data_IF_244313912147
#
_entry.id   IF_244313912147
#
_cell.length_a   1.000
_cell.length_b   1.000
_cell.length_c   1.000
_cell.angle_alpha   90.00
_cell.angle_beta   90.00
_cell.angle_gamma   90.00
#
_symmetry.space_group_name_H-M   'P 1'
#
loop_
_entity.id
_entity.type
_entity.pdbx_description
1 polymer ?
#
# COMPACT_ATOMS: atom_id res chain seq x y z
N UNK A 1 -0.91 8.47 -9.65
CA UNK A 1 -2.50 7.81 -9.05
C UNK A 1 -3.22 7.18 -9.82
N UNK A 2 -3.85 5.86 -9.68
CA UNK A 2 -4.63 5.07 -10.74
C UNK A 2 -5.54 5.93 -10.87
N UNK A 3 -6.67 5.71 -11.52
CA UNK A 3 -8.03 6.25 -11.90
C UNK A 3 -8.85 5.59 -10.80
N UNK A 4 -9.84 6.55 -10.19
CA UNK A 4 -11.06 5.52 -8.75
C UNK A 4 -11.43 4.24 -9.17
N UNK A 5 -12.13 4.86 -10.63
CA UNK A 5 -12.99 3.91 -10.93
C UNK A 5 -12.22 2.52 -11.09
N UNK A 6 -11.16 2.81 -11.84
CA UNK A 6 -10.71 1.44 -12.23
C UNK A 6 -9.81 0.65 -10.37
N UNK A 7 -9.42 1.36 -9.95
CA UNK A 7 -9.70 1.08 -8.53
C UNK A 7 -10.76 0.08 -8.09
N UNK A 8 -11.72 0.77 -8.26
CA UNK A 8 -12.95 0.21 -7.62
C UNK A 8 -13.68 -1.15 -9.03
N UNK A 9 -13.29 -0.86 -9.54
CA UNK A 9 -13.60 -2.08 -11.20
C UNK A 9 -12.67 -3.53 -11.12
N UNK A 10 -11.28 -3.21 -10.16
CA UNK A 10 -10.19 -4.37 -10.16
C UNK A 10 -10.78 -4.90 -8.74
N UNK A 11 -10.65 -3.55 -7.48
CA UNK A 11 -11.21 -4.39 -6.21
C UNK A 11 -12.21 -4.93 -6.30
N UNK A 12 -13.40 -4.87 -6.72
CA UNK A 12 -14.51 -5.70 -6.93
C UNK A 12 -14.29 -7.03 -8.01
N UNK A 13 -13.97 -6.98 -8.73
CA UNK A 13 -13.30 -8.33 -9.59
C UNK A 13 -12.33 -9.38 -8.13
N UNK A 14 -11.32 -8.45 -7.53
CA UNK A 14 -10.65 -8.86 -6.36
C UNK A 14 -11.58 -10.12 -5.74
N UNK A 15 -12.45 -9.03 -5.14
CA UNK A 15 -12.85 -9.98 -3.55
C UNK A 15 -14.04 -11.00 -4.68
N UNK A 16 -14.40 -10.57 -5.66
CA UNK A 16 -15.76 -11.96 -6.13
C UNK A 16 -14.60 -12.70 -6.85
N UNK A 17 -13.40 -13.21 -6.89
CA UNK A 17 -12.47 -14.44 -7.13
C UNK A 17 -11.50 -14.84 -5.86
N UNK A 18 -11.18 -14.18 -5.39
CA UNK A 18 -10.15 -14.11 -4.51
C UNK A 18 -10.02 -15.46 -3.29
N UNK A 19 -11.66 -15.65 -3.16
CA UNK A 19 -12.19 -17.19 -2.59
C UNK A 19 -11.71 -18.27 -3.28
N UNK A 20 -11.65 -18.33 -4.64
CA UNK A 20 -11.00 -19.83 -5.37
C UNK A 20 -9.33 -19.64 -5.24
N UNK A 21 -8.92 -18.48 -5.26
CA UNK A 21 -7.14 -18.89 -5.09
C UNK A 21 -6.46 -19.43 -3.35
N UNK A 22 -5.61 -19.98 -3.63
CA UNK A 22 -4.83 -20.86 -2.72
C UNK A 22 -3.09 -20.52 -2.88
N UNK A 23 -2.65 -21.05 -1.76
CA UNK A 23 -1.08 -20.08 -1.54
C UNK A 23 -0.22 -21.48 -2.11
N UNK A 24 -0.90 -22.45 -2.03
CA UNK A 24 -0.24 -23.52 -3.16
C UNK A 24 0.09 -23.92 -4.45
N UNK A 25 -0.12 -24.57 -4.66
CA UNK A 25 -0.39 -25.00 -6.36
C UNK A 25 -1.36 -24.53 -7.01
N UNK A 26 -0.94 -23.80 -8.14
CA UNK A 26 -1.64 -23.33 -9.37
C UNK A 26 -2.76 -24.34 -9.77
N UNK A 27 -3.99 -23.60 -9.57
CA UNK A 27 -5.26 -24.51 -10.55
C UNK A 27 -5.63 -23.99 -11.79
N UNK A 28 -6.00 -24.66 -12.92
CA UNK A 28 -6.43 -24.38 -14.27
C UNK A 28 -7.25 -23.37 -14.08
N UNK A 29 -7.81 -23.36 -13.21
CA UNK A 29 -9.38 -22.30 -13.21
C UNK A 29 -8.92 -20.43 -13.05
N UNK A 30 -7.51 -20.57 -12.31
CA UNK A 30 -6.65 -19.62 -12.25
C UNK A 30 -6.48 -18.84 -13.70
N UNK A 31 -6.00 -20.04 -14.67
CA UNK A 31 -5.44 -19.18 -15.95
C UNK A 31 -6.97 -18.52 -16.45
N UNK A 32 -8.11 -19.02 -16.07
CA UNK A 32 -9.18 -18.36 -16.77
C UNK A 32 -9.61 -17.31 -16.18
N UNK A 33 -9.36 -17.04 -14.90
CA UNK A 33 -9.76 -15.90 -14.20
C UNK A 33 -8.82 -14.85 -14.56
N UNK A 34 -7.46 -15.44 -14.99
CA UNK A 34 -6.40 -14.06 -15.09
C UNK A 34 -6.54 -13.36 -16.18
N UNK A 35 -7.26 -14.59 -17.58
CA UNK A 35 -7.17 -14.49 -18.81
C UNK A 35 -8.53 -12.89 -18.86
N UNK A 36 -9.92 -12.72 -17.82
CA UNK A 36 -10.41 -12.19 -17.41
C UNK A 36 -9.96 -10.62 -17.16
N UNK A 37 -9.13 -10.57 -15.89
CA UNK A 37 -8.83 -9.86 -15.67
C UNK A 37 -7.66 -9.34 -16.72
N UNK A 38 -6.82 -9.64 -17.48
CA UNK A 38 -5.76 -8.80 -18.64
C UNK A 38 -6.80 -8.66 -19.27
N UNK A 39 -7.85 -9.02 -20.23
CA UNK A 39 -8.81 -8.40 -20.43
C UNK A 39 -9.63 -7.15 -19.92
N UNK A 40 -9.81 -6.89 -18.99
CA UNK A 40 -10.18 -5.85 -18.21
C UNK A 40 -9.22 -4.79 -18.00
N UNK A 41 -7.98 -5.27 -18.06
CA UNK A 41 -6.90 -4.02 -18.01
C UNK A 41 -6.94 -3.71 -19.68
N UNK A 42 -6.43 -4.53 -20.21
CA UNK A 42 -6.83 -4.23 -22.01
C UNK A 42 -7.82 -3.22 -21.97
N UNK A 43 -8.64 -3.80 -21.59
CA UNK A 43 -9.75 -2.58 -22.33
C UNK A 43 -9.94 -1.29 -21.70
N UNK A 44 -9.32 -1.21 -20.82
CA UNK A 44 -9.08 0.03 -19.52
C UNK A 44 -7.78 0.95 -20.27
N UNK A 45 -7.15 0.05 -20.28
CA UNK A 45 -5.77 0.75 -20.85
C UNK A 45 -6.14 1.36 -22.51
N UNK A 46 -7.01 0.38 -23.16
CA UNK A 46 -7.50 1.00 -24.73
C UNK A 46 -8.33 1.83 -24.36
N UNK A 47 -9.09 2.20 -23.68
CA UNK A 47 -10.22 3.19 -23.64
C UNK A 47 -9.26 4.49 -23.30
N UNK A 48 -8.38 4.44 -22.45
CA UNK A 48 -7.56 5.90 -22.07
C UNK A 48 -7.00 6.04 -22.88
N UNK A 49 -6.25 5.35 -24.09
CA UNK A 49 -5.59 5.69 -24.92
C UNK A 49 -6.47 6.47 -26.35
N UNK A 50 -7.31 5.44 -26.58
CA UNK A 50 -8.11 6.13 -27.67
C UNK A 50 -8.55 7.16 -26.90
N UNK A 51 -8.81 7.89 -25.66
CA UNK A 51 -9.52 8.94 -25.46
C UNK A 51 -8.47 10.31 -25.84
N UNK A 52 -7.08 9.94 -25.99
CA UNK A 52 -6.33 10.64 -26.31
C UNK A 52 -5.99 10.41 -27.71
N UNK A 53 -5.43 9.32 -27.97
CA UNK A 53 -5.07 9.39 -29.68
C UNK A 53 -6.31 8.66 -30.57
N UNK A 54 -6.63 9.59 -31.67
CA UNK A 54 -7.43 9.25 -32.40
C UNK A 54 -7.10 8.37 -33.56
N UNK A 55 -7.57 7.45 -33.97
CA UNK A 55 -7.31 6.37 -34.69
C UNK A 55 -5.90 5.42 -34.33
N UNK A 56 -6.21 5.58 -32.78
CA UNK A 56 -5.70 4.29 -32.15
C UNK A 56 -5.75 2.41 -32.43
N UNK A 57 -4.80 2.23 -33.23
CA UNK A 57 -4.81 0.54 -33.29
C UNK A 57 -4.42 -0.48 -32.02
N UNK A 58 -5.22 -0.23 -30.81
CA UNK A 58 -4.35 -0.94 -30.50
C UNK A 58 -3.64 -2.34 -30.29
N UNK A 59 -4.39 -3.27 -30.98
CA UNK A 59 -3.03 -4.69 -31.86
C UNK A 59 -1.90 -3.93 -32.29
N UNK A 60 -1.88 -3.08 -33.08
CA UNK A 60 -0.66 -2.86 -33.88
C UNK A 60 0.32 -2.14 -32.79
N UNK A 61 -0.25 -1.35 -32.27
CA UNK A 61 0.54 -0.17 -31.03
C UNK A 61 1.22 -1.71 -30.14
N UNK A 62 0.51 -2.53 -29.70
CA UNK A 62 0.93 -3.54 -28.84
C UNK A 62 2.02 -4.48 -29.04
N UNK A 63 1.61 -4.80 -30.46
CA UNK A 63 2.70 -5.54 -31.41
C UNK A 63 4.13 -4.64 -31.67
N UNK A 64 3.89 -3.86 -31.87
CA UNK A 64 4.99 -3.22 -32.09
C UNK A 64 6.16 -2.48 -31.00
N UNK A 65 5.15 -2.77 -29.75
CA UNK A 65 5.91 -2.26 -28.41
C UNK A 65 6.83 -3.77 -28.27
N UNK A 66 6.25 -4.81 -28.75
CA UNK A 66 6.63 -6.00 -28.29
C UNK A 66 8.02 -6.25 -29.06
N UNK A 67 8.16 -5.33 -30.55
CA UNK A 67 8.94 -5.72 -31.53
C UNK A 67 10.40 -4.76 -31.29
N UNK A 68 10.16 -3.52 -30.54
CA UNK A 68 10.82 -2.43 -30.37
C UNK A 68 11.22 -3.10 -29.21
N UNK A 69 10.90 -3.88 -28.07
CA UNK A 69 11.11 -4.05 -26.85
C UNK A 69 11.58 -3.05 -25.71
N UNK A 70 12.17 -3.81 -24.79
CA UNK A 70 11.90 -3.02 -23.35
C UNK A 70 13.31 -1.48 -23.75
N UNK A 71 14.44 -1.63 -24.64
CA UNK A 71 15.12 -1.05 -24.70
C UNK A 71 14.97 0.03 -25.76
N UNK A 72 13.82 0.19 -26.37
CA UNK A 72 13.55 1.25 -27.45
C UNK A 72 12.83 1.81 -26.38
N UNK A 73 12.28 1.44 -25.63
CA UNK A 73 10.67 2.55 -24.61
C UNK A 73 11.48 2.95 -23.18
N UNK A 74 12.54 2.96 -22.93
CA UNK A 74 13.61 4.10 -21.93
C UNK A 74 12.96 3.13 -20.50
N UNK A 75 13.36 4.83 -19.77
CA UNK A 75 13.00 4.72 -18.36
C UNK A 75 11.05 5.13 -18.36
N UNK A 76 10.65 5.17 -19.78
CA UNK A 76 9.09 6.00 -19.78
C UNK A 76 8.12 5.40 -19.56
N UNK A 77 8.34 3.84 -19.58
CA UNK A 77 7.55 2.85 -19.56
C UNK A 77 8.22 2.15 -18.29
N UNK A 78 7.47 2.12 -17.39
CA UNK A 78 8.39 0.78 -16.14
C UNK A 78 7.33 -0.36 -15.89
N UNK A 79 8.59 -1.23 -17.03
CA UNK A 79 8.18 -2.48 -18.01
C UNK A 79 8.02 -3.31 -16.73
N UNK A 80 9.01 -3.24 -15.67
CA UNK A 80 8.75 -3.76 -14.66
C UNK A 80 7.09 -3.73 -13.78
N UNK A 81 6.73 -2.66 -14.09
CA UNK A 81 5.07 -2.63 -13.13
C UNK A 81 3.96 -3.51 -14.37
N UNK A 82 4.80 -3.26 -15.78
CA UNK A 82 3.96 -3.97 -16.71
C UNK A 82 3.92 -5.29 -16.49
N UNK A 83 5.31 -6.22 -15.71
CA UNK A 83 5.74 -7.15 -15.51
C UNK A 83 4.93 -8.04 -14.40
N UNK A 84 4.83 -6.66 -13.62
CA UNK A 84 4.03 -7.15 -12.35
C UNK A 84 2.81 -7.49 -12.38
N UNK A 85 2.44 -6.80 -14.01
CA UNK A 85 0.55 -7.57 -14.06
C UNK A 85 0.71 -9.48 -14.66
N UNK A 86 1.88 -9.80 -14.30
CA UNK A 86 1.83 -11.35 -14.95
C UNK A 86 1.14 -11.96 -13.72
N UNK A 87 1.02 -13.33 -13.81
CA UNK A 87 -0.38 -14.15 -13.32
C UNK A 87 0.70 -14.57 -12.02
N UNK A 88 1.93 -14.13 -11.76
CA UNK A 88 2.77 -14.91 -10.24
C UNK A 88 2.34 -13.26 -9.29
N UNK A 89 2.60 -12.02 -10.04
CA UNK A 89 1.99 -10.61 -9.31
C UNK A 89 0.61 -10.57 -9.14
N UNK A 90 -0.43 -11.18 -10.51
CA UNK A 90 -1.95 -11.52 -9.87
C UNK A 90 -2.40 -12.47 -8.72
N UNK A 91 -2.06 -13.56 -9.13
CA UNK A 91 -1.84 -14.58 -8.20
C UNK A 91 -1.71 -13.94 -6.21
N UNK A 92 -0.42 -13.27 -6.23
CA UNK A 92 0.12 -12.28 -4.91
C UNK A 92 -1.32 -11.43 -4.50
N UNK A 93 -1.64 -10.32 -5.25
CA UNK A 93 -2.58 -9.87 -5.35
C UNK A 93 -4.32 -10.25 -5.07
N UNK A 94 -4.12 -11.70 -5.53
CA UNK A 94 -5.79 -12.52 -5.07
C UNK A 94 -5.64 -12.74 -3.21
N UNK A 95 -4.72 -13.28 -3.61
CA UNK A 95 -4.31 -14.22 -1.76
C UNK A 95 -3.84 -12.99 -0.82
N UNK A 96 -3.61 -11.47 -0.98
CA UNK A 96 -3.20 -10.25 -0.57
C UNK A 96 -4.57 -10.28 -0.16
N UNK A 97 -5.64 -9.89 -1.10
CA UNK A 97 -6.80 -9.45 -1.40
C UNK A 97 -7.73 -10.96 -0.12
N UNK A 98 -7.35 -11.80 -0.34
CA UNK A 98 -8.18 -12.82 0.99
C UNK A 98 -7.62 -12.83 1.82
N UNK A 99 -6.41 -12.52 2.37
CA UNK A 99 -5.61 -12.30 3.85
C UNK A 99 -6.27 -11.01 4.10
N UNK A 100 -6.46 -9.89 3.32
CA UNK A 100 -7.25 -8.73 3.37
C UNK A 100 -8.47 -9.07 4.17
N UNK A 101 -9.09 -9.36 3.48
CA UNK A 101 -10.75 -9.69 3.94
C UNK A 101 -10.65 -10.98 5.33
N UNK A 102 -9.45 -11.56 5.47
CA UNK A 102 -9.93 -12.36 6.66
C UNK A 102 -9.22 -11.68 8.09
N UNK A 103 -8.07 -10.70 7.64
CA UNK A 103 -7.62 -9.70 8.45
C UNK A 103 -8.74 -8.88 9.23
N UNK A 104 -9.66 -8.19 7.78
CA UNK A 104 -10.41 -7.16 8.30
C UNK A 104 -11.47 -8.00 9.06
N UNK A 105 -11.89 -8.95 9.12
CA UNK A 105 -12.44 -9.81 10.25
C UNK A 105 -12.64 -9.83 11.59
N UNK A 106 -11.45 -8.82 11.84
CA UNK A 106 -11.19 -8.57 13.46
C UNK A 106 -9.67 -8.17 13.73
N UNK A 107 -9.12 -6.68 13.33
CA UNK A 107 -7.94 -6.15 14.04
C UNK A 107 -8.82 -5.26 14.34
N UNK A 108 -9.58 -4.73 15.53
CA UNK A 108 -9.18 -3.90 16.74
C UNK A 108 -8.41 -3.90 17.22
N UNK A 109 -7.16 -2.78 16.62
CA UNK A 109 -5.65 -2.92 17.54
C UNK A 109 -6.12 -1.97 18.84
N UNK A 110 -6.20 -2.11 19.71
CA UNK A 110 -5.71 -1.73 20.96
C UNK A 110 -5.03 -0.96 20.75
N UNK A 111 -4.26 0.15 21.18
CA UNK A 111 -3.44 1.49 21.60
C UNK A 111 -2.44 0.48 22.34
N UNK A 112 -1.45 -0.60 22.34
CA UNK A 112 -0.22 -0.84 22.86
C UNK A 112 0.46 0.60 23.42
N UNK A 113 0.37 0.49 24.88
CA UNK A 113 1.25 1.68 25.52
C UNK A 113 3.00 1.64 25.31
N UNK A 114 3.17 2.37 24.39
CA UNK A 114 5.02 2.39 24.52
C UNK A 114 5.43 2.66 25.42
N UNK A 115 6.21 1.50 26.26
CA UNK A 115 7.00 1.87 26.91
C UNK A 115 8.11 2.25 26.28
N UNK A 116 8.38 3.51 27.09
CA UNK A 116 9.69 4.28 26.25
C UNK A 116 10.94 3.40 27.67
N UNK A 117 12.04 2.35 26.64
CA UNK A 117 12.20 1.44 27.65
C UNK A 117 13.83 1.99 27.74
N UNK A 118 14.19 2.52 28.86
CA UNK A 118 15.66 3.29 30.07
C UNK A 118 16.22 3.27 29.73
N UNK A 119 16.46 4.94 29.67
CA UNK A 119 17.74 5.41 28.88
C UNK A 119 18.86 4.47 30.04
N UNK A 120 19.77 3.49 30.05
CA UNK A 120 20.77 2.61 30.45
C UNK A 120 21.97 3.65 30.47
N UNK A 121 22.87 4.28 31.36
CA UNK A 121 24.19 4.88 31.13
C UNK A 121 24.72 5.16 30.22
N UNK A 122 25.43 6.35 30.31
CA UNK A 122 26.20 7.85 31.02
C UNK A 122 26.93 8.17 30.87
N UNK A 123 27.29 9.59 30.39
CA UNK A 123 28.37 10.45 30.37
C UNK A 123 27.62 11.77 30.37
N UNK A 124 28.73 12.49 31.72
CA UNK A 124 28.22 13.93 31.92
C UNK A 124 28.79 14.76 31.16
N UNK A 125 27.73 15.66 30.71
CA UNK A 125 28.42 16.78 29.26
C UNK A 125 28.59 18.04 29.99
N UNK A 126 29.77 18.28 30.07
CA UNK A 126 30.83 19.22 31.66
C UNK A 126 30.02 20.84 31.15
N UNK A 127 29.69 21.37 30.68
CA UNK A 127 28.97 22.64 30.22
C UNK A 127 27.70 23.54 29.97
N UNK A 128 26.44 22.77 31.30
CA UNK A 128 25.73 23.30 31.06
C UNK A 128 25.08 24.08 32.55
N UNK A 129 26.00 24.79 32.19
CA UNK A 129 26.09 25.82 33.95
C UNK A 129 24.69 27.01 33.75
N UNK A 130 23.58 25.99 34.04
CA UNK A 130 22.43 26.85 34.07
C UNK A 130 21.66 27.51 35.33
N UNK A 131 22.22 28.68 36.12
CA UNK A 131 22.07 28.85 36.66
C UNK A 131 20.82 29.85 36.92
N UNK A 132 19.49 28.33 36.97
CA UNK A 132 18.40 28.85 37.21
C UNK A 132 17.78 29.55 38.48
N UNK A 133 17.74 30.77 39.08
CA UNK A 133 17.40 31.24 40.09
C UNK A 133 15.58 31.16 40.03
N UNK A 134 15.20 30.28 41.59
CA UNK A 134 13.88 30.25 40.98
C UNK A 134 13.14 31.75 41.18
N UNK A 135 12.07 31.56 40.77
CA UNK A 135 11.16 32.81 40.91
C UNK A 135 10.08 32.42 41.80
N UNK A 136 9.93 33.14 43.41
CA UNK A 136 9.44 32.62 44.06
C UNK A 136 7.58 32.53 43.64
N UNK A 137 6.92 31.55 43.98
CA UNK A 137 5.58 31.09 43.43
C UNK A 137 4.65 31.99 44.54
N UNK A 138 3.84 33.09 43.91
CA UNK A 138 2.67 33.13 44.32
C UNK A 138 1.90 32.77 43.91
N UNK A 139 1.70 31.86 44.31
CA UNK A 139 0.27 31.43 44.82
C UNK A 139 0.05 30.43 45.77
N UNK A 140 0.01 30.68 47.08
CA UNK A 140 -1.33 30.81 47.59
C UNK A 140 -1.69 29.06 48.47
N UNK A 141 -1.57 29.59 49.72
CA UNK A 141 -2.03 28.94 50.82
C UNK A 141 -3.49 29.18 50.75
N UNK A 142 -3.67 28.19 50.92
CA UNK A 142 -5.06 27.38 51.51
C UNK A 142 -5.47 26.31 51.48
N UNK A 143 -4.62 25.11 52.64
CA UNK A 143 -5.50 24.33 53.37
C UNK A 143 -5.17 23.53 54.62
N UNK A 144 -5.02 24.19 55.91
CA UNK A 144 -5.10 23.14 56.77
C UNK A 144 -6.05 21.75 56.92
N UNK A 145 -5.46 20.64 57.43
CA UNK A 145 -5.71 20.58 58.92
C UNK A 145 -4.66 19.62 59.53
N UNK A 146 -4.59 19.41 60.76
CA UNK A 146 -5.39 18.80 61.65
C UNK A 146 -4.78 18.73 63.01
N UNK A 147 -5.58 19.04 64.37
CA UNK A 147 -5.04 18.69 65.66
C UNK A 147 -3.62 19.76 65.99
N UNK A 148 -4.17 19.64 67.47
CA UNK A 148 -4.64 19.27 68.51
C UNK A 148 -4.65 20.62 69.41
#
# INVERSE_FOLDING_TARGET
MMEPHFEEEVGGFLSAHCDEFEEGENKLEYTTIFERYVAVLEAHIEKALAARVVGLDFSAFCAELLERGPSALGEQLNLDVLGSFGFEGFKELMLAEKRGRQCCGGLVGAPLPLHADEQEDGEAIPDLNLHITPVPSLWRHAQQPSGI
#
